data_IF_263493957269
#
_entry.id   IF_263493957269
#
_cell.length_a   1.000
_cell.length_b   1.000
_cell.length_c   1.000
_cell.angle_alpha   90.00
_cell.angle_beta   90.00
_cell.angle_gamma   90.00
#
_symmetry.space_group_name_H-M   'P 1'
#
loop_
_entity.id
_entity.type
_entity.pdbx_description
1 polymer ?
#
# COMPACT_ATOMS: atom_id res chain seq x y z
N UNK A 1 5.88 14.42 7.15
CA UNK A 1 7.26 13.40 7.21
C UNK A 1 7.47 13.22 6.29
N UNK A 2 8.92 13.46 5.37
CA UNK A 2 9.24 13.16 4.12
C UNK A 2 10.33 12.41 4.06
N UNK A 3 10.55 11.18 3.70
CA UNK A 3 11.65 10.17 3.74
C UNK A 3 12.62 10.08 2.13
N UNK A 4 14.01 10.91 2.58
CA UNK A 4 14.87 11.31 1.46
C UNK A 4 15.60 9.91 1.03
N UNK A 5 15.71 9.21 2.01
CA UNK A 5 16.50 8.03 1.86
C UNK A 5 15.98 6.83 2.23
N UNK A 6 16.99 5.69 1.84
CA UNK A 6 16.09 4.33 1.86
C UNK A 6 15.99 4.47 4.12
N UNK A 7 16.85 4.72 4.80
CA UNK A 7 16.44 4.41 6.47
C UNK A 7 15.69 4.98 6.37
N UNK A 8 15.45 6.75 5.99
CA UNK A 8 14.39 7.45 6.21
C UNK A 8 13.13 7.10 5.95
N UNK A 9 12.96 5.73 5.07
CA UNK A 9 11.81 5.08 4.92
C UNK A 9 11.19 4.28 5.62
N UNK A 10 12.51 3.50 5.91
CA UNK A 10 12.42 2.07 7.54
C UNK A 10 11.78 3.04 9.08
N UNK A 11 12.42 3.91 9.01
CA UNK A 11 11.82 5.27 9.96
C UNK A 11 10.44 5.51 9.62
N UNK A 12 10.02 5.79 8.78
CA UNK A 12 8.70 6.29 8.39
C UNK A 12 7.84 4.92 8.63
N UNK A 13 8.45 3.70 7.77
CA UNK A 13 7.25 2.46 8.27
C UNK A 13 6.89 2.36 9.52
N UNK A 14 7.91 2.42 10.49
CA UNK A 14 8.05 1.97 11.85
C UNK A 14 7.62 2.87 12.35
N UNK A 15 7.17 4.23 12.45
CA UNK A 15 6.38 5.16 13.33
C UNK A 15 5.64 5.03 12.45
N UNK A 16 4.87 4.78 11.39
CA UNK A 16 3.42 4.38 11.01
C UNK A 16 3.18 3.02 11.48
N UNK A 17 3.70 2.25 11.79
CA UNK A 17 3.72 1.08 12.47
C UNK A 17 3.36 0.98 13.73
N UNK A 18 4.15 1.92 14.34
CA UNK A 18 3.65 2.10 16.22
C UNK A 18 2.44 2.78 15.95
N UNK A 19 2.18 3.78 15.02
CA UNK A 19 1.21 4.69 15.38
C UNK A 19 -0.70 3.99 15.17
N UNK A 20 -0.45 3.27 14.24
CA UNK A 20 -1.57 2.05 13.91
C UNK A 20 -1.64 1.06 15.34
N UNK A 21 -0.12 0.75 15.85
CA UNK A 21 -0.65 -0.35 16.73
C UNK A 21 -1.36 0.32 18.06
N UNK A 22 -1.30 1.48 18.66
CA UNK A 22 -1.33 2.25 19.97
C UNK A 22 -3.23 2.29 19.59
N UNK A 23 -3.99 2.13 18.56
CA UNK A 23 -5.04 3.04 18.17
C UNK A 23 -6.03 1.59 17.38
N UNK A 24 -6.79 1.74 17.86
CA UNK A 24 -8.24 1.20 17.07
C UNK A 24 -8.26 1.65 15.66
N UNK A 25 -8.56 0.63 14.69
CA UNK A 25 -8.77 0.85 13.21
C UNK A 25 -9.61 2.44 12.88
N UNK A 26 -9.04 2.86 12.10
CA UNK A 26 -9.83 4.29 11.58
C UNK A 26 -9.19 5.25 12.34
N UNK A 27 -7.87 4.89 13.86
CA UNK A 27 -7.52 6.29 14.84
C UNK A 27 -6.23 6.14 14.58
N UNK A 28 -5.37 6.94 14.68
CA UNK A 28 -3.89 6.91 14.71
C UNK A 28 -3.05 7.64 16.18
N UNK A 29 -2.61 7.34 16.87
CA UNK A 29 -1.49 8.51 18.13
C UNK A 29 -0.29 8.25 17.96
N UNK A 30 0.27 9.63 17.70
CA UNK A 30 1.94 9.58 17.55
C UNK A 30 1.69 10.99 19.28
N UNK A 31 2.61 10.91 19.75
CA UNK A 31 3.64 11.73 20.89
C UNK A 31 4.44 12.36 20.53
N UNK A 32 4.78 13.35 21.28
CA UNK A 32 6.25 14.66 20.91
C UNK A 32 7.51 13.43 21.16
N UNK A 33 7.48 12.37 21.78
CA UNK A 33 8.37 11.62 21.89
C UNK A 33 8.62 10.98 20.59
N UNK A 34 7.85 10.30 20.39
CA UNK A 34 8.06 9.16 18.74
C UNK A 34 8.68 9.80 18.05
N UNK A 35 9.11 11.17 17.75
CA UNK A 35 9.96 11.62 17.43
C UNK A 35 11.41 11.79 17.46
N UNK A 36 11.62 11.39 18.29
CA UNK A 36 13.25 11.47 19.31
C UNK A 36 13.51 10.12 18.95
N UNK A 37 15.04 10.22 18.31
CA UNK A 37 15.66 8.91 18.04
C UNK A 37 15.09 7.94 17.48
N UNK A 38 14.03 8.02 16.92
CA UNK A 38 13.38 6.99 16.07
C UNK A 38 13.00 7.89 14.20
N UNK A 39 13.53 8.93 14.27
CA UNK A 39 13.44 10.03 12.92
C UNK A 39 14.16 10.65 12.69
N UNK A 40 15.58 9.95 12.84
CA UNK A 40 16.73 10.90 12.67
C UNK A 40 16.96 11.53 11.51
N UNK A 41 16.42 10.15 10.33
CA UNK A 41 16.86 10.66 8.94
C UNK A 41 15.53 11.24 8.38
N UNK A 42 14.48 11.28 8.68
CA UNK A 42 13.08 11.88 8.19
C UNK A 42 13.33 13.45 8.16
N UNK A 43 12.73 13.85 6.85
CA UNK A 43 12.15 15.66 7.24
C UNK A 43 11.27 15.82 6.94
N UNK A 44 11.08 16.91 8.34
CA UNK A 44 9.68 17.53 8.63
C UNK A 44 9.53 18.46 7.77
N UNK A 45 8.30 18.66 7.32
CA UNK A 45 7.12 19.88 6.70
C UNK A 45 6.36 19.78 7.69
N UNK A 46 6.44 20.90 8.28
CA UNK A 46 5.20 21.14 9.28
C UNK A 46 4.89 22.51 9.34
N UNK A 47 2.98 22.24 9.38
CA UNK A 47 1.92 22.82 8.81
C UNK A 47 1.53 23.18 9.87
N UNK A 48 1.49 24.81 9.86
CA UNK A 48 1.23 25.96 10.96
C UNK A 48 -0.51 25.78 10.71
N UNK A 49 -1.02 25.94 11.64
CA UNK A 49 -2.88 25.94 12.09
C UNK A 49 -2.78 27.31 11.75
N UNK A 50 -3.54 27.92 11.17
CA UNK A 50 -3.95 29.55 10.31
C UNK A 50 -4.69 29.84 12.02
N UNK A 51 -5.33 28.99 12.14
CA UNK A 51 -6.38 29.75 13.86
C UNK A 51 -5.88 29.46 14.46
N UNK A 52 -4.84 28.52 14.88
CA UNK A 52 -3.87 29.13 16.40
C UNK A 52 -3.06 30.10 16.19
N UNK A 53 -2.90 31.08 17.35
CA UNK A 53 -2.31 32.21 17.54
C UNK A 53 -0.60 32.05 18.10
N UNK A 54 -0.31 31.12 18.78
CA UNK A 54 0.70 30.55 18.76
C UNK A 54 1.43 29.49 18.69
N UNK A 55 2.59 29.30 18.02
CA UNK A 55 2.80 27.80 17.61
C UNK A 55 4.15 27.31 18.53
N UNK A 56 4.81 28.49 19.58
CA UNK A 56 5.87 28.42 20.28
C UNK A 56 6.59 27.06 20.75
N UNK A 57 5.30 26.15 21.35
CA UNK A 57 5.41 25.37 22.11
C UNK A 57 5.53 23.50 21.11
N UNK A 58 4.96 23.48 19.57
CA UNK A 58 5.09 22.59 18.67
C UNK A 58 6.17 23.28 17.69
N UNK A 59 6.70 24.37 17.29
CA UNK A 59 8.20 24.38 17.22
C UNK A 59 9.71 24.26 17.90
N UNK A 60 9.37 24.21 18.90
CA UNK A 60 9.97 24.19 20.15
C UNK A 60 10.45 22.28 20.22
N UNK A 61 9.48 21.71 20.29
CA UNK A 61 9.33 20.02 20.23
C UNK A 61 9.89 19.60 18.97
N UNK A 62 9.32 20.16 17.76
CA UNK A 62 9.64 19.82 16.60
C UNK A 62 11.29 20.59 16.32
N UNK A 63 11.96 21.17 16.06
CA UNK A 63 13.23 22.00 16.37
C UNK A 63 14.09 20.97 16.96
N UNK A 64 13.70 20.34 18.45
CA UNK A 64 14.60 19.73 18.79
C UNK A 64 14.47 18.41 18.37
N UNK A 65 13.26 17.78 17.20
CA UNK A 65 13.38 16.37 16.85
C UNK A 65 14.22 16.09 15.16
N UNK A 66 14.21 17.78 14.86
CA UNK A 66 14.55 17.72 13.42
C UNK A 66 15.65 19.11 13.06
N UNK A 67 16.40 19.14 13.77
CA UNK A 67 17.32 20.18 13.88
C UNK A 67 18.64 19.99 12.63
N UNK A 68 17.89 20.78 11.80
CA UNK A 68 17.94 21.01 10.31
C UNK A 68 17.56 20.30 9.54
N UNK A 69 16.14 19.73 10.06
CA UNK A 69 15.46 19.04 8.62
C UNK A 69 14.20 19.31 9.27
N UNK A 70 13.56 20.72 9.89
CA UNK A 70 12.17 21.05 9.59
C UNK A 70 12.27 22.62 9.54
N UNK A 71 11.61 22.28 8.47
CA UNK A 71 10.58 23.30 7.43
C UNK A 71 8.88 23.77 8.00
N UNK A 72 9.24 25.27 8.17
CA UNK A 72 7.35 25.65 8.07
C UNK A 72 6.97 25.37 6.46
N UNK A 73 5.41 24.87 6.53
CA UNK A 73 4.76 24.84 5.32
C UNK A 73 3.80 25.68 5.34
N UNK A 74 4.16 26.71 4.06
CA UNK A 74 3.34 27.74 4.03
C UNK A 74 2.36 27.05 2.76
N UNK A 75 1.06 27.17 3.35
CA UNK A 75 -0.42 26.68 2.37
C UNK A 75 -0.95 28.27 2.73
N UNK A 76 -1.43 28.67 1.79
CA UNK A 76 -1.82 30.15 1.40
C UNK A 76 -3.25 29.85 0.05
N UNK A 77 -4.28 29.45 0.80
CA UNK A 77 -5.10 29.43 0.07
C UNK A 77 -6.06 30.66 -0.23
N UNK A 78 -6.62 30.98 -1.24
CA UNK A 78 -7.63 32.40 -1.64
C UNK A 78 -8.89 32.47 -0.39
N UNK A 79 -8.73 33.41 0.84
CA UNK A 79 -9.42 33.94 2.14
C UNK A 79 -9.71 34.69 2.64
N UNK A 80 -8.69 36.00 1.76
CA UNK A 80 -9.00 36.93 2.37
C UNK A 80 -7.64 37.64 3.39
N UNK A 81 -6.83 36.28 4.24
CA UNK A 81 -6.20 36.00 4.86
C UNK A 81 -4.51 35.51 4.80
N UNK A 82 -4.46 35.34 3.63
CA UNK A 82 -3.52 35.18 3.51
C UNK A 82 -2.44 36.43 3.28
N UNK A 83 -1.93 37.59 3.21
CA UNK A 83 -0.92 38.46 3.61
C UNK A 83 -0.75 38.19 4.85
N UNK A 84 -2.19 38.12 5.72
CA UNK A 84 -1.41 38.41 7.50
C UNK A 84 -1.04 37.02 7.50
N UNK A 85 -1.63 35.69 7.68
CA UNK A 85 -1.09 34.55 7.68
C UNK A 85 0.68 34.04 7.24
N UNK A 86 0.98 34.94 6.12
CA UNK A 86 2.31 34.82 5.38
C UNK A 86 3.06 35.38 6.32
N UNK A 87 2.55 36.92 6.86
CA UNK A 87 3.53 37.49 7.99
C UNK A 87 4.22 36.84 9.02
N UNK A 88 3.02 36.24 9.17
CA UNK A 88 3.40 35.29 10.90
C UNK A 88 3.93 34.47 10.24
N UNK A 89 3.90 33.89 8.82
CA UNK A 89 4.56 32.27 8.87
C UNK A 89 6.32 33.18 8.76
N UNK A 90 6.25 33.99 8.04
CA UNK A 90 7.78 34.78 8.06
C UNK A 90 8.22 35.51 9.63
N UNK A 91 7.37 35.76 10.15
CA UNK A 91 8.12 36.50 11.75
C UNK A 91 8.80 34.74 12.96
N UNK A 92 7.68 34.18 12.27
CA UNK A 92 8.20 32.56 12.80
C UNK A 92 9.42 31.99 12.80
N UNK A 93 9.72 32.36 11.13
CA UNK A 93 10.95 31.35 10.14
C UNK A 93 11.75 32.20 11.28
N UNK A 94 11.72 33.78 11.15
CA UNK A 94 12.95 34.33 11.30
C UNK A 94 13.50 34.09 12.74
N UNK A 95 11.71 34.30 13.54
CA UNK A 95 12.06 33.87 15.07
C UNK A 95 12.96 32.23 15.91
N UNK A 96 12.63 31.35 14.93
CA UNK A 96 12.99 30.16 14.91
C UNK A 96 14.54 29.80 14.17
N UNK A 97 14.87 30.44 13.04
CA UNK A 97 15.38 30.19 11.90
C UNK A 97 15.39 28.94 10.99
N UNK A 98 14.32 28.94 10.70
CA UNK A 98 13.61 27.76 10.01
C UNK A 98 13.22 28.13 8.67
N UNK A 99 13.58 27.45 7.67
CA UNK A 99 13.19 27.80 6.55
C UNK A 99 12.11 27.45 6.21
N UNK A 100 11.42 28.37 5.06
CA UNK A 100 9.82 28.11 4.66
C UNK A 100 9.34 27.34 3.43
N UNK A 101 8.92 26.36 3.09
CA UNK A 101 8.32 25.85 1.78
C UNK A 101 7.20 26.19 1.65
N UNK A 102 6.58 26.32 0.30
CA UNK A 102 5.29 26.84 -0.32
C UNK A 102 4.47 25.47 -0.69
N UNK A 103 3.20 25.32 -0.24
CA UNK A 103 2.87 24.19 -0.64
C UNK A 103 0.91 23.96 -0.82
N UNK A 104 0.38 23.85 -2.04
CA UNK A 104 -0.89 23.79 -2.20
C UNK A 104 -1.84 23.40 -1.28
N UNK A 105 -1.66 21.61 -0.63
CA UNK A 105 -1.84 20.61 0.07
C UNK A 105 -3.12 20.54 -0.93
N UNK A 106 -3.17 19.11 -2.13
CA UNK A 106 -3.80 19.51 -3.28
C UNK A 106 -4.22 18.14 -2.30
N UNK A 107 -5.72 18.36 -2.87
CA UNK A 107 -6.86 17.02 -2.87
C UNK A 107 -7.36 16.64 -3.35
N UNK A 108 -7.44 17.87 -4.92
CA UNK A 108 -7.98 17.15 -6.37
C UNK A 108 -7.23 17.67 -7.29
N UNK A 109 -7.34 16.91 -8.39
CA UNK A 109 -6.39 16.99 -9.62
C UNK A 109 -6.83 18.21 -10.06
N UNK A 110 -8.30 18.66 -10.65
CA UNK A 110 -8.87 20.01 -11.06
C UNK A 110 -9.47 20.72 -9.97
N UNK A 111 -9.85 21.41 -10.56
CA UNK A 111 -10.62 22.58 -9.71
C UNK A 111 -12.77 21.86 -9.53
N UNK A 112 -13.27 21.70 -10.92
CA UNK A 112 -14.11 21.12 -11.22
C UNK A 112 -14.31 20.23 -10.33
N UNK A 113 -13.10 19.45 -9.92
CA UNK A 113 -13.48 18.24 -8.61
C UNK A 113 -14.27 18.33 -7.31
N UNK A 114 -14.80 20.10 -7.05
CA UNK A 114 -14.89 20.54 -5.68
C UNK A 114 -16.06 19.46 -5.08
N UNK A 115 -17.15 19.23 -6.50
CA UNK A 115 -18.37 18.32 -5.88
C UNK A 115 -18.09 16.79 -5.65
N UNK A 116 -16.87 16.43 -5.87
CA UNK A 116 -16.44 15.39 -6.01
C UNK A 116 -16.04 15.05 -4.56
N UNK A 117 -15.42 16.40 -4.12
CA UNK A 117 -14.85 16.01 -2.91
C UNK A 117 -15.27 16.56 -2.06
N UNK A 118 -16.65 17.60 -2.17
CA UNK A 118 -17.80 17.36 -0.93
C UNK A 118 -18.03 16.06 -0.69
N UNK A 119 -18.90 15.45 -1.92
CA UNK A 119 -19.08 14.26 -1.52
C UNK A 119 -18.52 13.06 -0.87
N UNK A 120 -17.19 12.85 -1.36
CA UNK A 120 -16.39 11.68 -0.57
C UNK A 120 -16.04 11.72 0.87
N UNK A 121 -16.16 13.63 1.19
CA UNK A 121 -16.23 14.55 2.70
C UNK A 121 -17.73 13.72 3.21
N UNK A 122 -18.47 13.53 2.84
CA UNK A 122 -20.27 13.50 3.55
C UNK A 122 -19.72 11.61 3.60
N UNK A 123 -19.27 11.24 3.07
CA UNK A 123 -19.24 10.22 2.74
C UNK A 123 -18.08 9.75 4.17
N UNK A 124 -17.14 10.12 4.00
CA UNK A 124 -16.49 9.83 5.24
C UNK A 124 -16.58 10.01 6.42
N UNK A 125 -17.53 11.15 6.76
CA UNK A 125 -18.51 11.69 7.60
C UNK A 125 -19.83 11.04 8.21
N UNK A 126 -19.77 10.41 7.23
CA UNK A 126 -21.35 9.20 6.96
C UNK A 126 -22.79 9.88 7.13
N UNK A 127 -23.08 11.18 6.85
CA UNK A 127 -23.65 12.49 6.83
C UNK A 127 -23.80 13.02 5.31
N UNK A 128 -25.03 13.14 5.42
CA UNK A 128 -25.69 14.24 4.01
C UNK A 128 -24.75 15.19 3.75
N UNK A 129 -24.48 15.78 2.39
CA UNK A 129 -23.44 17.18 2.41
C UNK A 129 -23.94 18.38 3.09
N UNK A 130 -25.28 18.29 2.86
CA UNK A 130 -25.88 19.52 3.00
C UNK A 130 -26.17 20.00 5.01
N UNK A 131 -25.96 18.59 5.64
CA UNK A 131 -25.40 18.54 7.17
C UNK A 131 -24.50 19.07 8.07
N UNK A 132 -23.44 19.14 6.50
CA UNK A 132 -22.02 18.84 6.81
C UNK A 132 -21.06 20.20 6.26
N UNK A 133 -21.61 21.06 6.02
CA UNK A 133 -21.83 22.28 4.75
C UNK A 133 -20.81 23.24 6.14
N UNK A 134 -20.73 23.55 7.18
CA UNK A 134 -19.03 23.51 7.88
C UNK A 134 -17.83 23.43 7.81
N UNK A 135 -18.08 21.69 7.55
CA UNK A 135 -16.78 20.70 7.12
C UNK A 135 -16.34 20.84 5.86
N UNK A 136 -17.26 21.24 4.57
CA UNK A 136 -16.80 20.95 3.38
C UNK A 136 -15.48 22.30 3.35
N UNK A 137 -14.52 21.72 2.04
CA UNK A 137 -14.16 22.96 1.50
C UNK A 137 -14.59 24.18 0.47
N UNK A 138 -14.12 25.32 1.18
CA UNK A 138 -14.88 26.59 0.63
C UNK A 138 -14.65 26.88 -0.88
N UNK A 139 -13.29 26.25 -1.15
CA UNK A 139 -12.91 26.39 -2.56
C UNK A 139 -12.22 25.31 -3.04
N UNK A 140 -11.88 25.95 -4.41
CA UNK A 140 -11.47 24.65 -5.52
C UNK A 140 -10.36 24.66 -5.74
N UNK A 141 -9.19 25.42 -4.78
CA UNK A 141 -8.19 25.65 -4.94
C UNK A 141 -7.11 24.69 -4.79
N UNK A 142 -7.39 23.79 -3.59
CA UNK A 142 -6.68 22.47 -3.34
C UNK A 142 -6.51 21.73 -4.36
N UNK A 143 -5.80 22.01 -5.48
CA UNK A 143 -4.85 21.81 -6.75
C UNK A 143 -3.87 21.65 -6.96
N UNK A 144 -3.04 20.99 -8.13
CA UNK A 144 -1.92 21.26 -8.54
C UNK A 144 -2.15 22.49 -9.58
N UNK A 145 -1.38 23.75 -8.73
CA UNK A 145 -1.35 24.51 -10.07
C UNK A 145 -0.21 24.42 -10.76
N UNK A 146 -0.16 25.11 -12.27
CA UNK A 146 1.24 25.37 -12.77
C UNK A 146 1.83 26.23 -12.22
N UNK A 147 3.30 26.23 -13.06
CA UNK A 147 4.31 27.15 -12.40
C UNK A 147 3.87 28.96 -12.28
N UNK A 148 3.19 29.32 -12.96
CA UNK A 148 2.40 30.93 -13.00
C UNK A 148 1.90 31.15 -11.98
N UNK A 149 0.85 30.35 -11.71
CA UNK A 149 0.09 30.02 -10.72
C UNK A 149 0.48 30.23 -9.12
N UNK A 150 2.01 29.65 -9.19
CA UNK A 150 2.89 29.36 -8.05
C UNK A 150 3.26 30.68 -7.83
N UNK A 151 4.28 31.26 -8.83
CA UNK A 151 5.15 32.58 -8.78
C UNK A 151 3.97 33.71 -8.39
N UNK A 152 2.84 33.51 -8.72
CA UNK A 152 2.12 34.51 -8.49
C UNK A 152 1.45 34.35 -7.13
N UNK A 153 1.43 33.41 -6.82
CA UNK A 153 0.80 32.93 -4.97
C UNK A 153 2.17 33.24 -4.12
N UNK A 154 2.91 33.07 -4.45
CA UNK A 154 3.99 32.55 -3.51
C UNK A 154 5.58 33.30 -3.78
N UNK A 155 6.16 33.62 -2.33
CA UNK A 155 7.18 34.11 -2.47
C UNK A 155 8.11 33.19 -3.29
N UNK A 156 9.02 33.55 -4.07
CA UNK A 156 9.76 33.25 -4.93
C UNK A 156 10.71 32.44 -3.95
N UNK A 157 11.62 32.86 -2.88
CA UNK A 157 12.36 31.76 -1.63
C UNK A 157 11.40 30.75 -1.31
N UNK A 158 10.34 30.96 -0.87
CA UNK A 158 9.77 29.36 -0.61
C UNK A 158 9.27 28.28 -1.53
N UNK A 159 9.43 29.29 -2.99
CA UNK A 159 9.58 27.74 -4.00
C UNK A 159 10.69 27.45 -4.08
N UNK A 160 11.59 28.41 -4.24
CA UNK A 160 12.78 27.90 -4.16
C UNK A 160 13.14 26.56 -3.11
N UNK A 161 12.82 27.02 -2.33
CA UNK A 161 13.00 25.80 -0.73
C UNK A 161 12.69 24.00 -1.22
N UNK A 162 11.61 24.33 -1.95
CA UNK A 162 11.27 22.85 -2.51
C UNK A 162 12.37 22.26 -3.56
N UNK A 163 13.01 22.60 -3.99
CA UNK A 163 14.25 22.10 -4.60
C UNK A 163 15.57 21.56 -3.58
N UNK A 164 15.87 22.64 -2.41
CA UNK A 164 16.65 22.37 -1.58
C UNK A 164 15.64 21.21 -0.90
N UNK A 165 14.90 21.02 -0.84
CA UNK A 165 14.06 19.61 0.04
C UNK A 165 14.23 18.53 -0.90
N UNK A 166 14.08 18.88 -2.41
CA UNK A 166 14.54 17.52 -3.45
C UNK A 166 15.79 17.50 -3.38
N UNK A 167 16.62 18.23 -3.31
CA UNK A 167 18.07 18.14 -3.63
C UNK A 167 19.14 16.83 -2.17
N UNK A 168 17.93 16.75 -1.32
CA UNK A 168 17.96 15.84 0.03
C UNK A 168 18.11 14.30 -0.23
N UNK A 169 17.22 14.11 -1.27
CA UNK A 169 16.66 12.77 -1.66
C UNK A 169 17.53 11.83 -2.66
N UNK A 170 18.04 10.75 -1.77
CA UNK A 170 18.92 10.29 -2.73
C UNK A 170 18.70 8.18 -3.01
N UNK A 171 16.91 8.68 -2.95
CA UNK A 171 16.43 7.45 -2.90
C UNK A 171 15.19 6.84 -3.61
N UNK A 172 15.33 6.18 -4.34
CA UNK A 172 13.81 5.66 -5.02
C UNK A 172 13.37 3.99 -4.69
N UNK A 173 12.05 4.30 -4.81
CA UNK A 173 10.87 2.93 -4.03
C UNK A 173 11.83 1.66 -4.92
N UNK A 174 12.28 1.97 -6.42
CA UNK A 174 13.30 1.01 -6.80
C UNK A 174 14.32 0.31 -6.57
N UNK A 175 14.87 1.05 -5.32
CA UNK A 175 15.95 0.82 -4.74
C UNK A 175 15.68 -0.39 -3.58
N UNK A 176 14.28 -1.14 -3.69
CA UNK A 176 12.93 -1.77 -2.31
C UNK A 176 13.71 -3.24 -3.40
N UNK A 177 13.92 -4.01 -2.44
CA UNK A 177 14.41 -5.18 -3.48
C UNK A 177 13.45 -6.52 -2.32
N UNK A 178 13.48 -7.33 -2.54
CA UNK A 178 12.89 -9.06 -1.60
C UNK A 178 14.54 -9.30 -0.98
N UNK A 179 14.24 -9.15 0.48
CA UNK A 179 14.53 -9.84 1.31
C UNK A 179 14.58 -10.76 2.02
N UNK A 180 15.05 -11.99 1.70
CA UNK A 180 14.94 -13.11 2.45
C UNK A 180 15.15 -13.31 3.85
N UNK A 181 14.28 -14.20 4.59
CA UNK A 181 14.72 -15.04 5.88
C UNK A 181 16.23 -15.71 6.05
N UNK A 182 16.80 -15.32 7.09
CA UNK A 182 18.37 -16.71 6.34
C UNK A 182 18.32 -17.15 7.42
N UNK A 183 17.12 -17.29 8.67
CA UNK A 183 17.50 -18.49 9.33
C UNK A 183 16.28 -19.52 8.75
N UNK A 184 16.29 -19.95 7.42
CA UNK A 184 15.51 -20.78 7.16
C UNK A 184 16.54 -22.06 6.81
N UNK A 185 17.96 -21.24 6.18
CA UNK A 185 19.15 -22.50 6.36
C UNK A 185 19.68 -22.82 7.53
N UNK A 186 19.20 -24.12 7.51
CA UNK A 186 20.39 -24.46 8.85
C UNK A 186 22.09 -24.52 9.32
N UNK A 187 22.67 -23.93 10.26
CA UNK A 187 23.75 -23.61 10.11
C UNK A 187 24.90 -24.65 9.82
N UNK A 188 24.54 -25.79 9.36
CA UNK A 188 25.48 -26.33 8.82
C UNK A 188 25.98 -26.74 7.95
N UNK A 189 24.98 -25.81 7.04
CA UNK A 189 24.68 -25.72 5.41
C UNK A 189 25.88 -24.35 5.26
N UNK A 190 26.47 -24.59 4.12
CA UNK A 190 27.45 -23.47 3.70
C UNK A 190 26.90 -22.20 3.01
N UNK A 191 25.49 -22.42 2.56
CA UNK A 191 24.51 -22.10 1.53
C UNK A 191 23.18 -22.41 1.27
N UNK A 192 22.07 -21.42 1.26
CA UNK A 192 20.62 -22.38 1.07
C UNK A 192 20.56 -23.03 -0.01
N UNK A 193 21.26 -22.78 -1.23
CA UNK A 193 21.23 -23.32 -2.71
C UNK A 193 21.45 -25.06 -2.02
N UNK A 194 22.48 -24.97 -1.50
CA UNK A 194 23.38 -26.74 -1.15
C UNK A 194 22.01 -27.86 -0.43
N UNK A 195 21.54 -26.49 0.60
CA UNK A 195 20.54 -26.83 1.51
C UNK A 195 19.19 -27.27 0.86
N UNK A 196 18.57 -26.78 -0.13
CA UNK A 196 17.59 -26.75 -1.37
C UNK A 196 17.72 -28.25 -1.79
N UNK A 197 19.16 -28.29 -2.75
CA UNK A 197 19.31 -29.38 -3.58
C UNK A 197 19.24 -30.51 -2.40
N UNK A 198 19.89 -30.77 -1.35
CA UNK A 198 19.61 -31.56 -0.18
C UNK A 198 18.17 -31.96 -0.21
N UNK A 199 17.26 -31.00 0.00
CA UNK A 199 16.10 -31.54 0.20
C UNK A 199 15.33 -31.95 -1.00
N UNK A 200 15.40 -31.33 -2.24
CA UNK A 200 15.41 -31.91 -3.47
C UNK A 200 15.59 -33.23 -3.69
N UNK A 201 16.88 -33.66 -3.37
CA UNK A 201 16.86 -35.41 -3.90
C UNK A 201 16.56 -36.31 -2.86
N UNK A 202 16.20 -35.85 -1.65
CA UNK A 202 15.46 -36.45 -0.03
C UNK A 202 14.24 -36.85 -0.79
N UNK A 203 13.19 -35.70 -1.44
CA UNK A 203 12.02 -35.54 -1.80
C UNK A 203 11.86 -36.36 -3.53
N UNK A 204 12.71 -36.39 -3.72
CA UNK A 204 12.69 -37.16 -5.54
C UNK A 204 12.79 -38.68 -4.94
N UNK A 205 13.85 -39.27 -3.91
CA UNK A 205 13.92 -40.39 -3.41
C UNK A 205 12.84 -41.11 -2.97
N UNK A 206 12.19 -40.45 -2.00
CA UNK A 206 10.86 -40.39 -1.85
C UNK A 206 9.79 -41.22 -2.27
N UNK A 207 9.70 -39.78 -3.75
CA UNK A 207 8.93 -39.81 -4.74
C UNK A 207 8.91 -40.85 -5.75
N UNK A 208 9.90 -41.38 -6.13
CA UNK A 208 10.94 -42.54 -6.82
C UNK A 208 11.59 -43.29 -5.87
N UNK A 209 11.05 -44.28 -5.30
CA UNK A 209 11.95 -45.08 -4.51
C UNK A 209 13.01 -46.65 -5.40
N UNK A 210 12.35 -46.51 -6.32
CA UNK A 210 12.95 -47.26 -7.47
C UNK A 210 13.67 -46.44 -8.50
N UNK A 211 14.33 -45.78 -7.63
CA UNK A 211 15.28 -44.75 -8.74
C UNK A 211 14.20 -43.71 -9.75
N UNK A 212 15.48 -42.60 -9.59
CA UNK A 212 14.81 -41.44 -10.59
C UNK A 212 15.19 -41.34 -12.41
N UNK A 213 13.96 -41.18 -12.70
CA UNK A 213 14.40 -41.47 -14.37
C UNK A 213 15.01 -40.83 -14.29
N UNK A 214 16.03 -40.32 -16.06
CA UNK A 214 16.56 -40.18 -16.35
C UNK A 214 16.26 -38.47 -16.71
N UNK A 215 15.52 -38.26 -17.27
CA UNK A 215 15.02 -37.66 -17.46
C UNK A 215 14.20 -36.40 -16.58
N UNK A 216 13.27 -37.13 -15.47
CA UNK A 216 13.63 -36.17 -14.24
C UNK A 216 14.94 -36.05 -14.07
N UNK A 217 15.77 -36.36 -13.97
CA UNK A 217 16.98 -36.17 -12.92
C UNK A 217 17.89 -35.28 -13.53
N UNK A 218 17.65 -34.68 -14.99
CA UNK A 218 18.39 -33.68 -15.91
C UNK A 218 17.61 -32.27 -15.76
N UNK A 219 15.87 -32.69 -16.03
CA UNK A 219 14.90 -31.78 -15.35
C UNK A 219 15.24 -31.15 -13.87
N UNK A 220 15.22 -31.89 -12.70
CA UNK A 220 16.00 -31.80 -11.59
C UNK A 220 17.30 -30.56 -11.52
N UNK A 221 18.57 -31.00 -12.51
CA UNK A 221 19.41 -30.20 -12.31
C UNK A 221 18.82 -28.49 -13.27
N UNK A 222 18.42 -28.67 -14.11
CA UNK A 222 18.04 -27.69 -14.91
C UNK A 222 17.19 -26.93 -14.06
N UNK A 223 15.97 -27.09 -12.88
CA UNK A 223 15.66 -26.25 -12.08
C UNK A 223 16.61 -25.37 -11.26
N UNK A 224 17.15 -26.61 -10.57
CA UNK A 224 18.11 -25.85 -9.58
C UNK A 224 19.03 -25.45 -10.17
N UNK A 225 19.73 -25.33 -10.95
CA UNK A 225 20.58 -24.39 -11.82
C UNK A 225 19.86 -23.21 -11.76
N UNK A 226 18.81 -22.99 -12.37
CA UNK A 226 18.00 -21.96 -12.89
C UNK A 226 17.47 -20.95 -11.29
N UNK A 227 17.21 -21.85 -10.28
CA UNK A 227 16.93 -21.23 -8.69
C UNK A 227 18.41 -20.95 -8.32
N UNK A 228 19.55 -21.12 -8.37
CA UNK A 228 20.48 -21.13 -8.16
C UNK A 228 21.20 -19.47 -8.92
N UNK A 229 21.36 -19.67 -10.56
CA UNK A 229 21.91 -18.08 -10.73
C UNK A 229 20.34 -17.38 -10.95
N UNK A 230 19.26 -17.45 -10.42
CA UNK A 230 18.33 -16.26 -9.70
C UNK A 230 17.93 -15.75 -8.40
N UNK A 231 19.10 -16.72 -7.49
CA UNK A 231 18.96 -16.61 -6.22
C UNK A 231 17.89 -16.52 -5.64
N UNK A 232 17.10 -17.45 -5.94
CA UNK A 232 15.77 -18.02 -5.43
C UNK A 232 15.50 -19.10 -4.22
N UNK A 233 17.08 -19.73 -3.96
CA UNK A 233 16.68 -20.77 -2.99
C UNK A 233 15.90 -20.67 -1.58
N UNK A 234 15.95 -19.67 -1.01
CA UNK A 234 15.39 -19.22 -0.13
C UNK A 234 13.89 -18.94 0.02
N UNK A 235 13.57 -18.66 -1.47
CA UNK A 235 11.78 -18.44 -1.53
C UNK A 235 11.48 -19.97 -1.33
N UNK A 236 11.74 -20.76 -2.25
CA UNK A 236 11.70 -22.03 -2.15
C UNK A 236 12.05 -23.01 -0.76
N UNK A 237 12.93 -22.43 0.07
CA UNK A 237 13.16 -23.04 1.29
C UNK A 237 11.77 -22.71 1.94
N UNK A 238 11.58 -21.08 2.24
CA UNK A 238 10.18 -20.60 2.99
C UNK A 238 9.00 -21.08 2.63
N UNK A 239 8.32 -21.65 1.66
CA UNK A 239 7.42 -22.60 0.86
C UNK A 239 7.61 -23.92 1.43
N UNK A 240 8.65 -24.53 0.93
CA UNK A 240 8.86 -26.16 1.96
C UNK A 240 8.47 -26.28 3.13
N UNK A 241 9.49 -25.23 3.80
CA UNK A 241 9.04 -25.20 5.42
C UNK A 241 7.42 -25.10 5.61
N UNK A 242 6.48 -24.18 5.39
CA UNK A 242 5.57 -23.68 5.69
C UNK A 242 4.34 -25.15 5.00
N UNK A 243 4.78 -25.46 3.78
CA UNK A 243 4.17 -26.78 3.15
C UNK A 243 4.72 -28.14 4.66
N UNK A 244 5.71 -28.32 4.71
CA UNK A 244 6.09 -29.37 5.62
C UNK A 244 5.68 -29.02 6.94
N UNK A 245 5.54 -27.87 8.25
CA UNK A 245 4.80 -27.93 8.84
C UNK A 245 3.42 -28.48 8.62
N UNK A 246 2.60 -27.85 7.87
CA UNK A 246 1.30 -28.31 7.52
C UNK A 246 1.35 -29.57 7.50
N UNK A 247 1.93 -29.88 6.40
CA UNK A 247 2.17 -32.04 6.06
C UNK A 247 2.09 -32.49 7.65
N UNK A 248 3.32 -32.31 8.14
CA UNK A 248 3.33 -33.06 9.76
C UNK A 248 2.52 -32.69 10.72
N UNK A 249 1.49 -31.70 10.64
CA UNK A 249 0.27 -31.41 11.47
C UNK A 249 -1.25 -32.24 11.04
N UNK A 250 -0.73 -33.00 9.58
CA UNK A 250 -1.80 -33.40 8.80
C UNK A 250 -2.85 -32.49 8.04
N UNK A 251 -2.36 -30.70 8.10
CA UNK A 251 -2.93 -30.55 6.76
C UNK A 251 -3.03 -30.30 5.87
N UNK A 252 -4.11 -30.60 5.03
CA UNK A 252 -4.23 -30.73 3.53
C UNK A 252 -3.43 -29.28 3.10
N UNK A 253 -2.97 -29.65 1.95
CA UNK A 253 -2.06 -28.69 1.29
C UNK A 253 -1.80 -28.64 -0.45
N UNK A 254 -2.14 -27.95 -0.71
CA UNK A 254 -1.77 -27.96 -2.36
C UNK A 254 -0.85 -26.84 -3.19
N UNK A 255 -0.19 -26.50 -3.85
CA UNK A 255 0.31 -25.95 -4.55
C UNK A 255 -0.37 -25.79 -5.93
N UNK A 256 -0.65 -24.23 -6.04
CA UNK A 256 -1.73 -23.97 -7.66
C UNK A 256 -0.44 -22.82 -7.98
N UNK A 257 -1.64 -22.77 -9.32
CA UNK A 257 -0.88 -22.16 -10.53
C UNK A 257 0.36 -22.77 -11.18
N UNK A 258 1.49 -21.87 -11.24
CA UNK A 258 2.42 -22.14 -12.11
C UNK A 258 3.67 -22.78 -11.24
N UNK A 259 3.63 -23.48 -9.72
CA UNK A 259 4.33 -23.90 -8.69
C UNK A 259 4.13 -25.10 -9.48
N UNK A 260 3.11 -25.71 -9.69
CA UNK A 260 2.41 -27.34 -10.62
C UNK A 260 3.02 -27.99 -11.52
N UNK A 261 3.89 -26.48 -12.25
CA UNK A 261 5.42 -27.01 -13.59
C UNK A 261 6.17 -27.08 -13.13
N UNK A 262 7.11 -27.35 -11.60
CA UNK A 262 7.77 -27.07 -11.50
C UNK A 262 7.88 -28.88 -10.73
N UNK A 263 9.15 -29.64 -11.07
CA UNK A 263 10.13 -30.75 -10.49
C UNK A 263 10.34 -30.28 -9.05
N UNK A 264 10.54 -29.35 -9.15
CA UNK A 264 11.50 -28.96 -8.15
C UNK A 264 10.36 -28.82 -6.56
N UNK A 265 9.22 -28.22 -7.03
CA UNK A 265 8.12 -27.95 -6.21
C UNK A 265 7.13 -29.78 -6.29
N UNK A 266 7.61 -30.34 -7.06
CA UNK A 266 6.93 -31.21 -6.79
C UNK A 266 7.85 -32.86 -5.68
N UNK A 267 9.12 -32.13 -5.82
CA UNK A 267 10.08 -33.13 -5.10
C UNK A 267 9.90 -32.68 -3.60
N UNK A 268 10.13 -31.19 -3.07
CA UNK A 268 9.41 -30.71 -2.07
C UNK A 268 8.15 -30.42 -1.62
N UNK A 269 7.28 -31.68 -2.04
CA UNK A 269 6.45 -31.65 -1.64
C UNK A 269 4.93 -30.72 -1.76
N UNK A 270 5.31 -29.62 -2.10
CA UNK A 270 4.80 -28.21 -2.73
C UNK A 270 3.40 -28.54 -3.58
N UNK A 271 3.48 -29.39 -4.94
CA UNK A 271 2.24 -30.11 -5.65
C UNK A 271 2.64 -31.96 -5.23
N UNK A 272 0.94 -31.77 -5.82
CA UNK A 272 1.34 -33.50 -6.05
C UNK A 272 1.07 -33.65 -7.51
N UNK A 273 1.57 -32.54 -8.57
CA UNK A 273 1.12 -33.02 -9.98
C UNK A 273 2.59 -33.58 -10.62
N UNK A 274 2.71 -34.60 -10.66
CA UNK A 274 3.95 -35.55 -10.98
C UNK A 274 4.17 -35.22 -12.52
N UNK A 275 5.70 -34.68 -12.57
CA UNK A 275 5.38 -34.01 -14.37
C UNK A 275 6.23 -35.23 -15.44
N UNK A 276 6.07 -36.40 -14.73
CA UNK A 276 6.07 -37.85 -15.89
C UNK A 276 5.16 -37.61 -16.38
N UNK A 277 3.71 -37.13 -16.21
CA UNK A 277 2.37 -37.57 -16.57
C UNK A 277 2.09 -36.33 -17.29
N UNK A 278 2.68 -35.07 -17.20
CA UNK A 278 2.24 -33.57 -17.80
C UNK A 278 2.99 -32.63 -18.45
N UNK A 279 3.12 -32.64 -19.59
CA UNK A 279 4.19 -31.77 -20.53
C UNK A 279 3.95 -30.60 -19.75
N UNK A 280 4.93 -30.38 -18.75
CA UNK A 280 5.43 -28.54 -17.81
C UNK A 280 6.21 -27.75 -18.60
N UNK A 281 5.93 -26.67 -18.96
CA UNK A 281 6.31 -25.46 -19.46
C UNK A 281 6.85 -24.80 -18.28
N UNK A 282 8.64 -25.34 -17.39
CA UNK A 282 8.86 -24.67 -16.24
C UNK A 282 9.49 -23.56 -16.64
N UNK A 283 9.70 -22.94 -17.97
CA UNK A 283 10.37 -21.54 -18.53
C UNK A 283 9.06 -20.66 -18.51
N UNK A 284 7.43 -20.62 -18.12
CA UNK A 284 6.87 -19.69 -17.83
C UNK A 284 6.54 -19.60 -16.11
N UNK A 285 7.16 -20.66 -15.65
CA UNK A 285 7.23 -20.21 -13.98
C UNK A 285 8.38 -19.66 -13.47
N UNK A 286 9.85 -19.39 -13.29
CA UNK A 286 10.98 -19.01 -13.54
C UNK A 286 11.42 -18.41 -15.26
N UNK A 287 11.36 -17.29 -15.43
CA UNK A 287 11.52 -16.60 -16.65
C UNK A 287 12.84 -15.52 -16.12
N UNK A 288 14.41 -15.43 -17.20
CA UNK A 288 15.40 -14.55 -16.47
C UNK A 288 14.80 -13.25 -17.37
N UNK A 289 13.46 -13.31 -18.04
CA UNK A 289 13.32 -12.15 -18.87
C UNK A 289 12.94 -11.22 -17.82
N UNK A 290 11.87 -11.76 -17.04
CA UNK A 290 10.90 -10.96 -16.10
C UNK A 290 11.41 -10.79 -14.85
N UNK A 291 12.64 -11.30 -14.40
CA UNK A 291 13.64 -10.63 -12.61
C UNK A 291 12.70 -10.58 -11.65
N UNK A 292 12.04 -10.87 -11.84
CA UNK A 292 10.44 -11.34 -10.39
C UNK A 292 10.44 -12.84 -10.06
N UNK A 293 10.60 -12.64 -9.00
CA UNK A 293 10.53 -14.33 -8.00
C UNK A 293 9.62 -14.94 -8.89
N UNK A 294 9.11 -16.02 -8.76
CA UNK A 294 8.19 -16.81 -8.91
C UNK A 294 7.05 -17.04 -8.39
N UNK A 295 6.32 -16.99 -8.47
CA UNK A 295 4.73 -17.05 -7.62
C UNK A 295 4.09 -18.24 -7.52
N UNK A 296 4.55 -18.91 -6.35
CA UNK A 296 4.22 -20.08 -5.33
C UNK A 296 2.86 -20.03 -4.25
N UNK A 297 1.53 -20.23 -5.07
CA UNK A 297 0.55 -19.93 -4.12
C UNK A 297 0.17 -21.66 -3.72
N UNK A 298 0.08 -21.59 -2.40
CA UNK A 298 -0.46 -22.90 -1.73
C UNK A 298 -1.65 -22.63 -1.11
N UNK A 299 -2.84 -23.75 -1.24
CA UNK A 299 -3.66 -23.57 -0.39
C UNK A 299 -3.82 -24.53 0.59
N UNK A 300 -4.76 -24.17 1.82
CA UNK A 300 -4.52 -24.85 2.73
C UNK A 300 -6.42 -25.37 3.38
N UNK A 301 -6.41 -26.36 4.28
CA UNK A 301 -7.65 -26.69 4.58
C UNK A 301 -8.37 -25.15 5.10
N UNK A 302 -9.31 -24.77 4.66
CA UNK A 302 -10.32 -23.65 4.95
C UNK A 302 -10.36 -23.60 7.02
N UNK A 303 -10.22 -24.45 7.29
CA UNK A 303 -10.63 -24.70 8.60
C UNK A 303 -9.22 -24.69 9.27
N UNK A 304 -8.22 -25.01 9.21
CA UNK A 304 -7.18 -24.89 9.38
C UNK A 304 -5.97 -24.29 9.55
N UNK A 305 -6.20 -23.55 8.19
CA UNK A 305 -5.61 -22.50 7.66
C UNK A 305 -5.10 -21.38 8.96
N UNK A 306 -5.73 -21.10 10.01
CA UNK A 306 -5.11 -20.26 11.19
C UNK A 306 -3.84 -21.15 11.44
N UNK A 307 -3.88 -21.77 12.08
CA UNK A 307 -2.90 -22.97 11.97
C UNK A 307 -1.59 -22.90 11.51
N UNK A 308 -1.28 -22.33 10.52
CA UNK A 308 -0.38 -22.24 9.55
C UNK A 308 0.36 -20.61 9.55
N UNK A 309 -0.73 -19.87 9.92
CA UNK A 309 -0.53 -18.34 9.94
C UNK A 309 -0.07 -18.31 11.20
N UNK A 310 -0.48 -18.85 12.33
CA UNK A 310 0.34 -19.11 13.86
C UNK A 310 1.59 -19.72 13.55
N UNK A 311 1.75 -20.50 13.17
CA UNK A 311 3.18 -21.16 12.99
C UNK A 311 3.83 -20.00 12.35
N UNK A 312 3.70 -19.35 11.11
CA UNK A 312 4.31 -18.05 10.34
C UNK A 312 4.98 -17.02 11.57
N UNK A 313 3.59 -16.53 12.28
CA UNK A 313 3.85 -15.61 13.11
C UNK A 313 4.59 -16.47 14.55
N UNK A 314 5.07 -17.49 14.92
CA UNK A 314 5.68 -18.21 15.50
C UNK A 314 7.03 -18.61 15.53
N UNK A 315 7.21 -18.45 14.27
CA UNK A 315 8.87 -18.73 13.48
C UNK A 315 9.11 -17.49 13.05
N UNK A 316 8.48 -16.26 12.80
CA UNK A 316 9.50 -15.03 12.07
C UNK A 316 8.97 -14.09 12.73
N UNK A 317 8.52 -14.02 13.92
CA UNK A 317 7.57 -12.84 14.59
C UNK A 317 6.62 -11.93 14.13
N UNK A 318 6.13 -11.11 14.91
CA UNK A 318 5.15 -10.19 14.53
C UNK A 318 5.69 -8.95 13.81
N UNK A 319 6.98 -8.87 13.93
CA UNK A 319 7.93 -8.00 13.44
C UNK A 319 8.33 -8.07 11.81
N UNK A 320 8.35 -8.94 11.24
CA UNK A 320 8.73 -9.64 10.11
C UNK A 320 8.03 -10.56 9.29
N UNK A 321 6.60 -10.94 9.76
CA UNK A 321 5.55 -11.47 9.20
C UNK A 321 4.18 -10.67 9.44
N UNK A 322 3.17 -10.62 8.48
CA UNK A 322 2.15 -9.68 8.35
C UNK A 322 1.18 -10.36 7.31
N UNK A 323 -0.29 -10.39 7.72
CA UNK A 323 -1.42 -10.23 6.63
C UNK A 323 -1.26 -9.10 5.17
N UNK A 324 -1.26 -9.51 4.10
CA UNK A 324 -1.09 -8.41 3.17
C UNK A 324 -2.55 -8.01 3.09
N UNK A 325 -3.01 -6.66 3.33
CA UNK A 325 -4.00 -5.35 3.32
C UNK A 325 -4.99 -5.56 1.69
N UNK A 326 -6.68 -5.99 1.95
CA UNK A 326 -6.79 -6.25 0.85
C UNK A 326 -7.18 -4.59 0.75
N UNK A 327 -7.20 -3.83 -0.34
CA UNK A 327 -7.38 -2.25 -0.68
C UNK A 327 -9.29 -2.48 -1.65
N UNK A 328 -10.32 -1.78 -0.57
CA UNK A 328 -11.29 -2.03 -1.22
C UNK A 328 -11.59 -0.55 -2.53
N UNK A 329 -11.73 -0.81 -3.73
CA UNK A 329 -12.30 -0.09 -4.72
C UNK A 329 -13.62 0.56 -5.03
N UNK A 330 -14.06 1.20 -4.96
CA UNK A 330 -15.31 1.46 -5.73
C UNK A 330 -16.19 0.56 -6.42
N UNK A 331 -17.23 -0.14 -6.86
CA UNK A 331 -17.71 -0.57 -7.55
C UNK A 331 -19.16 -0.04 -8.09
N UNK A 332 -19.35 -0.29 -9.57
CA UNK A 332 -20.56 0.56 -9.56
C UNK A 332 -22.06 1.10 -8.24
N UNK A 333 -22.57 -0.38 -7.64
CA UNK A 333 -23.31 -0.52 -6.67
C UNK A 333 -22.82 0.13 -5.30
N UNK A 334 -21.71 0.26 -5.09
CA UNK A 334 -21.13 0.37 -4.06
C UNK A 334 -21.49 2.05 -4.06
N UNK A 335 -20.60 2.66 -4.74
CA UNK A 335 -20.60 3.81 -5.75
C UNK A 335 -22.07 4.90 -5.53
N UNK A 336 -22.88 3.92 -6.08
CA UNK A 336 -24.29 4.40 -6.31
C UNK A 336 -24.97 4.81 -5.05
N UNK A 337 -24.85 3.66 -3.99
CA UNK A 337 -25.09 3.48 -2.65
C UNK A 337 -24.89 4.76 -2.17
N UNK A 338 -23.15 4.78 -1.71
CA UNK A 338 -22.66 5.59 -0.67
C UNK A 338 -22.45 7.17 -1.14
N UNK A 339 -22.89 7.67 -2.72
CA UNK A 339 -22.99 8.56 -3.01
C UNK A 339 -24.44 9.59 -3.05
N UNK A 340 -25.41 8.22 -3.38
CA UNK A 340 -26.65 8.94 -3.00
C UNK A 340 -27.18 9.06 -1.47
N UNK A 341 -26.22 8.32 -0.45
CA UNK A 341 -26.51 8.39 0.99
C UNK A 341 -26.10 10.28 1.03
N UNK A 342 -25.40 10.39 0.56
CA UNK A 342 -24.25 11.76 1.00
C UNK A 342 -25.12 12.88 0.18
N UNK A 343 -25.90 12.81 -1.02
CA UNK A 343 -27.20 13.38 -1.49
C UNK A 343 -28.09 13.58 -1.15
N UNK A 344 -28.50 12.80 0.19
CA UNK A 344 -30.04 12.62 1.12
C UNK A 344 -30.87 12.06 -0.05
N UNK A 345 -30.13 10.84 -0.77
CA UNK A 345 -31.45 10.15 -1.21
C UNK A 345 -31.93 8.98 -0.34
N UNK A 346 -33.78 8.71 -0.66
CA UNK A 346 -34.63 7.76 0.09
C UNK A 346 -34.04 6.65 -0.19
N UNK A 347 -33.71 5.79 0.79
CA UNK A 347 -32.61 4.24 0.76
C UNK A 347 -33.45 3.39 -0.02
N UNK A 348 -35.21 3.52 -0.06
CA UNK A 348 -35.45 2.32 -1.21
C UNK A 348 -35.59 3.17 -2.65
N UNK A 349 -34.95 4.36 -2.67
CA UNK A 349 -34.79 4.81 -4.47
C UNK A 349 -33.27 4.29 -4.32
N UNK A 350 -31.96 4.32 -3.76
CA UNK A 350 -30.80 3.93 -3.56
C UNK A 350 -30.82 2.15 -3.63
N UNK A 351 -31.85 1.48 -2.86
CA UNK A 351 -31.61 0.07 -3.08
C UNK A 351 -32.36 -0.19 -4.41
N UNK A 352 -33.41 0.56 -5.15
CA UNK A 352 -33.67 -0.04 -6.32
C UNK A 352 -32.38 0.55 -7.97
N UNK A 353 -31.77 1.75 -7.50
CA UNK A 353 -31.03 2.14 -8.48
C UNK A 353 -29.56 1.15 -8.62
N UNK A 354 -29.28 0.57 -6.67
CA UNK A 354 -28.18 -0.11 -7.17
C UNK A 354 -28.27 -1.39 -7.20
N UNK A 355 -29.66 -2.05 -6.95
CA UNK A 355 -29.95 -3.69 -6.83
C UNK A 355 -30.26 -3.42 -8.91
N UNK A 356 -30.57 -2.71 -9.76
CA UNK A 356 -31.20 -2.43 -11.06
C UNK A 356 -30.08 -2.39 -12.01
N UNK A 357 -28.54 -2.20 -11.61
CA UNK A 357 -27.32 -2.81 -12.39
C UNK A 357 -26.63 -3.77 -12.44
N UNK A 358 -26.59 -4.34 -13.60
CA UNK A 358 -26.03 -5.77 -13.78
C UNK A 358 -24.85 -5.46 -13.50
N UNK A 359 -23.96 -6.30 -13.50
CA UNK A 359 -22.22 -6.08 -13.45
C UNK A 359 -21.57 -5.55 -14.84
N UNK A 360 -22.33 -5.62 -15.95
CA UNK A 360 -21.80 -6.12 -17.49
C UNK A 360 -22.27 -4.64 -17.65
N UNK A 361 -23.44 -3.64 -17.27
CA UNK A 361 -24.18 -2.86 -17.99
C UNK A 361 -23.32 -1.31 -18.40
N UNK A 362 -22.88 -0.69 -19.41
CA UNK A 362 -22.40 0.65 -19.73
C UNK A 362 -22.90 1.57 -18.77
N UNK A 363 -22.56 3.12 -19.05
CA UNK A 363 -22.75 3.77 -18.39
C UNK A 363 -24.03 4.53 -18.72
N UNK A 364 -24.24 4.21 -20.04
CA UNK A 364 -25.50 5.15 -20.70
C UNK A 364 -26.80 3.90 -20.61
N UNK A 365 -26.17 2.43 -19.94
CA UNK A 365 -27.45 2.07 -19.70
C UNK A 365 -28.48 2.20 -18.44
N UNK A 366 -27.62 2.83 -17.75
CA UNK A 366 -27.95 3.09 -16.09
C UNK A 366 -29.40 4.52 -16.19
N UNK A 367 -29.43 5.14 -17.06
CA UNK A 367 -30.24 6.37 -17.35
C UNK A 367 -31.78 5.97 -17.39
N UNK A 368 -31.39 4.67 -18.63
CA UNK A 368 -32.76 3.66 -19.60
C UNK A 368 -33.09 3.01 -17.97
N UNK A 369 -32.40 2.34 -17.29
CA UNK A 369 -33.15 1.63 -15.87
C UNK A 369 -33.65 2.31 -15.10
N UNK A 370 -33.05 3.27 -14.84
CA UNK A 370 -33.76 4.75 -13.98
C UNK A 370 -35.17 5.22 -14.30
N UNK A 371 -35.32 5.35 -16.01
CA UNK A 371 -36.14 5.52 -16.39
C UNK A 371 -37.42 4.53 -16.13
N UNK A 372 -37.03 3.25 -16.22
CA UNK A 372 -38.01 2.15 -16.29
C UNK A 372 -38.16 1.74 -14.85
N UNK A 373 -37.67 2.04 -13.86
CA UNK A 373 -37.98 2.03 -12.84
C UNK A 373 -38.82 3.23 -12.59
N UNK A 374 -39.58 4.12 -12.92
CA UNK A 374 -40.25 5.22 -12.84
C UNK A 374 -39.38 6.40 -12.36
N UNK A 375 -37.88 6.55 -12.73
CA UNK A 375 -37.30 7.17 -12.22
C UNK A 375 -36.78 8.75 -12.78
N UNK A 376 -37.30 9.73 -13.07
CA UNK A 376 -36.57 10.81 -13.60
C UNK A 376 -35.31 11.26 -13.50
N UNK A 377 -34.45 10.76 -14.78
CA UNK A 377 -33.54 10.72 -15.04
C UNK A 377 -32.82 12.41 -15.01
N UNK A 378 -33.97 12.79 -15.65
CA UNK A 378 -33.28 14.51 -15.60
C UNK A 378 -33.56 15.10 -14.23
N UNK A 379 -33.75 14.74 -13.35
CA UNK A 379 -34.24 15.17 -12.08
C UNK A 379 -32.37 15.98 -11.59
N UNK A 380 -32.99 16.66 -10.34
CA UNK A 380 -31.59 17.73 -10.28
C UNK A 380 -30.61 16.73 -9.57
N UNK A 381 -31.11 15.84 -8.22
CA UNK A 381 -30.23 14.59 -7.51
C UNK A 381 -30.00 13.62 -8.86
N UNK A 382 -30.59 12.84 -9.90
CA UNK A 382 -30.04 12.12 -10.14
C UNK A 382 -29.35 12.59 -10.95
N UNK A 383 -29.13 13.73 -11.61
CA UNK A 383 -27.87 14.26 -12.72
C UNK A 383 -26.53 14.58 -11.85
N UNK A 384 -26.65 14.73 -10.69
CA UNK A 384 -25.97 14.80 -9.59
C UNK A 384 -25.28 13.61 -9.14
N UNK A 385 -26.08 12.52 -9.06
CA UNK A 385 -25.39 11.02 -8.81
C UNK A 385 -24.86 10.53 -10.31
N UNK A 386 -24.77 10.87 -11.37
CA UNK A 386 -24.24 10.74 -12.64
C UNK A 386 -22.88 11.54 -13.04
N UNK A 387 -23.66 12.41 -12.61
CA UNK A 387 -21.88 14.05 -12.88
C UNK A 387 -20.86 13.18 -12.09
#
# INVERSE_FOLDING_TARGET
>A
LLAPSRNAWGELGQLISLARRRSPKGSYQLTRRDFIGQTDTLLCLWHPNPQSLDWTTQLESLSYAFRGRLWITAHLPESGHQAEFAERIDLAAFEWNLPVVASQRPIMHVRQRLKLQHTLTAIRLGAPILEIADQLERSSERTLMDHQGLLQRYPKPWLHESLNILDRFDFSLADLRYEYPKEICPPQYSDEHIFLKDLVLEGANQRWPNGIPPDISQLIEKELSLIQEMKYACYFLTVHDIVAFARSQGILCQGRGSAANSVVCYCLFITEVDPSRVSVLFERFVSKERNEPPDIDVDFEHHRRDEVIQYIYRKYSKERAALAAAVITYKKRSAIRDVGKALNLPLDLIEALSGSLAWWDKKDAMLDRFAELGINPQGPQIRLLTE
#
